data_IF_626127040579
#
_entry.id   IF_626127040579
#
_cell.length_a   1.000
_cell.length_b   1.000
_cell.length_c   1.000
_cell.angle_alpha   90.00
_cell.angle_beta   90.00
_cell.angle_gamma   90.00
#
_symmetry.space_group_name_H-M   'P 1'
#
loop_
_entity.id
_entity.type
_entity.pdbx_description
1 polymer ?
#
# COMPACT_ATOMS: atom_id res chain seq x y z
N UNK A 1 3.39 -13.59 11.68
CA UNK A 1 3.52 -12.27 13.21
C UNK A 1 3.50 -11.37 12.44
N UNK A 2 2.09 -10.61 12.37
CA UNK A 2 1.84 -9.29 11.66
C UNK A 2 2.18 -8.58 12.85
N UNK A 3 3.25 -7.76 12.10
CA UNK A 3 4.03 -5.92 12.20
C UNK A 3 3.51 -6.03 13.91
N UNK A 4 3.32 -6.82 14.95
CA UNK A 4 3.04 -5.55 16.09
C UNK A 4 2.25 -4.85 16.92
N UNK A 5 1.21 -5.03 16.01
CA UNK A 5 0.51 -3.90 15.31
C UNK A 5 -0.77 -5.20 16.56
N UNK A 6 -0.57 -4.92 17.59
CA UNK A 6 -1.95 -5.05 18.27
C UNK A 6 -3.48 -3.96 18.51
N UNK A 7 -4.10 -4.50 19.41
CA UNK A 7 -5.34 -3.70 19.47
C UNK A 7 -5.20 -2.38 20.26
N UNK A 8 -4.51 -2.80 21.60
CA UNK A 8 -3.77 -1.68 22.33
C UNK A 8 -2.83 -0.44 21.47
N UNK A 9 -1.75 -0.94 20.64
CA UNK A 9 -1.30 0.04 20.10
C UNK A 9 -1.70 0.67 19.11
N UNK A 10 -2.95 0.56 18.13
CA UNK A 10 -4.11 1.29 17.86
C UNK A 10 -4.82 2.08 18.41
N UNK A 11 -4.84 1.69 19.20
CA UNK A 11 -5.70 2.89 20.46
C UNK A 11 -4.76 4.33 20.85
N UNK A 12 -3.87 3.18 21.24
CA UNK A 12 -2.61 4.64 21.68
C UNK A 12 -1.91 5.44 20.38
N UNK A 13 -1.98 4.43 19.27
CA UNK A 13 -2.02 5.74 17.93
C UNK A 13 -2.85 6.86 17.58
N UNK A 14 -3.99 6.01 17.85
CA UNK A 14 -5.30 6.89 18.13
C UNK A 14 -5.44 8.33 18.75
N UNK A 15 -4.92 7.88 19.77
CA UNK A 15 -5.40 8.67 21.29
C UNK A 15 -3.95 9.80 20.77
N UNK A 16 -3.13 9.38 20.33
CA UNK A 16 -1.12 10.46 20.03
C UNK A 16 -1.96 11.58 19.17
N UNK A 17 -2.18 10.73 17.92
CA UNK A 17 -2.96 11.33 16.84
C UNK A 17 -4.17 12.17 16.61
N UNK A 18 -5.16 12.41 17.91
CA UNK A 18 -6.03 13.41 18.28
C UNK A 18 -5.27 14.23 19.40
N UNK A 19 -4.22 13.97 20.15
CA UNK A 19 -3.11 15.18 20.26
C UNK A 19 -2.80 16.05 19.66
N UNK A 20 -2.25 15.21 18.56
CA UNK A 20 -1.49 15.56 17.78
C UNK A 20 -2.15 16.54 17.01
N UNK A 21 -3.19 16.48 15.79
CA UNK A 21 -4.22 16.99 15.63
C UNK A 21 -5.20 17.93 16.10
N UNK A 22 -5.55 17.74 17.67
CA UNK A 22 -6.50 18.17 18.36
C UNK A 22 -7.59 17.11 18.74
N UNK A 23 -8.13 16.78 19.54
CA UNK A 23 -9.72 16.15 19.53
C UNK A 23 -11.07 16.80 19.05
N UNK A 24 -10.95 17.91 19.23
CA UNK A 24 -12.03 18.71 18.84
C UNK A 24 -11.93 19.08 17.31
N UNK A 25 -10.94 18.47 16.40
CA UNK A 25 -10.76 18.94 14.85
C UNK A 25 -10.81 17.44 14.36
N UNK A 26 -10.88 16.25 14.98
CA UNK A 26 -10.95 15.00 14.64
C UNK A 26 -12.53 14.80 14.15
N UNK A 27 -13.41 15.17 14.86
CA UNK A 27 -15.04 15.03 14.21
C UNK A 27 -15.20 15.28 13.02
N UNK A 28 -14.55 16.95 12.80
CA UNK A 28 -14.85 17.65 11.41
C UNK A 28 -13.91 16.93 10.19
N UNK A 29 -12.68 16.64 10.38
CA UNK A 29 -12.08 15.75 9.74
C UNK A 29 -13.02 14.16 9.03
N UNK A 30 -13.54 13.89 10.47
CA UNK A 30 -14.27 12.59 10.16
C UNK A 30 -15.14 12.51 9.63
N UNK A 31 -16.03 13.79 9.33
CA UNK A 31 -17.68 13.93 9.04
C UNK A 31 -17.09 13.79 7.14
N UNK A 32 -15.74 14.72 7.06
CA UNK A 32 -15.37 15.15 5.49
C UNK A 32 -14.80 13.99 4.48
N UNK A 33 -14.38 13.29 5.61
CA UNK A 33 -13.45 11.81 5.44
C UNK A 33 -15.01 10.85 4.52
N UNK A 34 -15.85 11.03 5.70
CA UNK A 34 -17.27 10.17 5.92
C UNK A 34 -18.03 10.48 4.34
N UNK A 35 -18.35 11.91 4.28
CA UNK A 35 -18.77 12.68 2.86
C UNK A 35 -17.93 12.18 1.56
N UNK A 36 -17.02 11.90 1.67
CA UNK A 36 -16.42 11.74 0.31
C UNK A 36 -16.22 10.23 0.19
N UNK A 37 -16.44 9.39 1.50
CA UNK A 37 -16.81 8.08 0.75
C UNK A 37 -18.18 7.81 0.22
N UNK A 38 -19.22 8.32 0.49
CA UNK A 38 -20.30 8.36 0.29
C UNK A 38 -20.43 8.66 -1.40
N UNK A 39 -19.64 9.97 -1.88
CA UNK A 39 -19.28 10.67 -3.14
C UNK A 39 -18.41 9.47 -3.68
N UNK A 40 -18.11 8.68 -3.45
CA UNK A 40 -16.81 7.74 -4.15
C UNK A 40 -17.54 6.73 -4.16
N UNK A 41 -18.34 5.85 -3.62
CA UNK A 41 -19.24 5.31 -3.77
C UNK A 41 -20.27 4.91 -4.76
N UNK A 42 -21.01 6.13 -4.98
CA UNK A 42 -21.89 6.84 -5.51
C UNK A 42 -21.30 7.32 -7.42
N UNK A 43 -19.71 7.66 -7.04
CA UNK A 43 -19.36 7.34 -8.50
C UNK A 43 -18.73 6.49 -8.90
N UNK A 44 -18.02 5.41 -8.08
CA UNK A 44 -17.96 4.77 -8.22
C UNK A 44 -18.72 3.39 -8.91
N UNK A 45 -20.34 3.09 -8.11
CA UNK A 45 -21.81 2.55 -8.69
C UNK A 45 -21.99 3.82 -10.37
N UNK A 46 -21.42 4.55 -10.53
CA UNK A 46 -22.41 5.37 -11.72
C UNK A 46 -20.80 4.94 -13.01
N UNK A 47 -19.82 4.82 -12.52
CA UNK A 47 -18.73 4.02 -13.21
C UNK A 47 -19.40 2.32 -13.79
N UNK A 48 -19.80 2.09 -12.40
CA UNK A 48 -19.67 0.44 -12.74
C UNK A 48 -21.11 0.08 -13.79
N UNK A 49 -22.00 0.78 -13.72
CA UNK A 49 -23.16 1.11 -14.32
C UNK A 49 -23.11 1.58 -15.86
N UNK A 50 -22.20 2.64 -15.93
CA UNK A 50 -21.59 3.17 -17.76
C UNK A 50 -20.99 1.83 -18.10
N UNK A 51 -20.19 1.03 -17.17
CA UNK A 51 -19.36 0.04 -17.99
C UNK A 51 -20.41 -1.36 -18.38
N UNK A 52 -21.29 -1.14 -17.42
CA UNK A 52 -22.01 -2.27 -17.72
C UNK A 52 -23.40 -1.71 -19.05
N UNK A 53 -22.97 -0.85 -18.99
CA UNK A 53 -24.12 -0.34 -20.26
C UNK A 53 -23.14 -0.56 -21.78
N UNK A 54 -21.94 0.17 -21.46
CA UNK A 54 -21.06 -0.22 -22.52
C UNK A 54 -20.57 -1.79 -23.21
N UNK A 55 -20.47 -2.24 -22.44
CA UNK A 55 -19.57 -3.67 -22.26
C UNK A 55 -20.96 -5.01 -22.36
N UNK A 56 -21.99 -4.64 -22.26
CA UNK A 56 -23.13 -5.46 -22.52
C UNK A 56 -23.41 -6.37 -21.04
N UNK A 57 -24.41 -7.06 -20.87
CA UNK A 57 -24.75 -8.19 -19.96
C UNK A 57 -23.80 -8.92 -19.56
N UNK A 58 -22.81 -9.64 -20.88
CA UNK A 58 -22.08 -10.75 -20.69
C UNK A 58 -20.65 -10.25 -19.76
N UNK A 59 -20.66 -9.10 -19.59
CA UNK A 59 -19.08 -8.13 -18.66
C UNK A 59 -19.99 -9.06 -16.99
N UNK A 60 -20.20 -10.42 -16.88
CA UNK A 60 -21.22 -11.25 -15.69
C UNK A 60 -20.35 -10.61 -14.69
N UNK A 61 -20.92 -10.59 -13.33
CA UNK A 61 -20.48 -10.56 -11.80
C UNK A 61 -19.52 -11.21 -11.63
N UNK A 62 -19.37 -12.22 -12.29
CA UNK A 62 -18.54 -13.71 -12.10
C UNK A 62 -16.93 -13.14 -12.07
N UNK A 63 -16.73 -11.93 -12.96
CA UNK A 63 -15.44 -11.71 -12.85
C UNK A 63 -15.16 -10.84 -12.14
N UNK A 64 -16.31 -10.11 -11.68
CA UNK A 64 -16.29 -8.79 -10.17
C UNK A 64 -16.33 -9.87 -9.37
N UNK A 65 -16.70 -10.51 -8.90
CA UNK A 65 -16.24 -11.85 -8.26
C UNK A 65 -15.01 -12.00 -7.88
N UNK A 66 -14.22 -12.31 -8.89
CA UNK A 66 -12.73 -12.93 -8.83
C UNK A 66 -12.37 -11.99 -8.09
N UNK A 67 -12.58 -10.50 -9.01
CA UNK A 67 -11.28 -9.49 -8.42
C UNK A 67 -11.82 -8.87 -6.42
N UNK A 68 -13.02 -9.31 -6.28
CA UNK A 68 -13.33 -9.34 -4.88
C UNK A 68 -11.55 -10.27 -4.53
N UNK A 69 -10.61 -9.80 -3.15
CA UNK A 69 -9.38 -10.17 -2.82
C UNK A 69 -9.98 -11.38 -1.94
N UNK A 70 -11.34 -10.95 -1.27
CA UNK A 70 -11.58 -12.06 -0.18
C UNK A 70 -12.37 -13.43 -0.56
N UNK A 71 -12.88 -13.19 -2.13
CA UNK A 71 -12.89 -14.96 -2.81
C UNK A 71 -11.95 -15.21 -3.47
N UNK A 72 -10.78 -14.67 -3.90
CA UNK A 72 -10.09 -15.47 -4.16
C UNK A 72 -9.82 -16.80 -3.41
N UNK A 73 -10.26 -17.39 -3.44
CA UNK A 73 -10.28 -18.94 -2.95
C UNK A 73 -9.79 -20.09 -3.48
N UNK A 74 -8.45 -20.44 -2.51
CA UNK A 74 -7.26 -20.94 -3.27
C UNK A 74 -6.76 -22.10 -3.42
N UNK A 75 -8.20 -23.03 -3.24
CA UNK A 75 -8.79 -24.26 -3.54
C UNK A 75 -9.13 -24.27 -4.94
N UNK A 76 -9.86 -22.85 -6.02
CA UNK A 76 -9.82 -23.44 -7.48
C UNK A 76 -8.51 -22.95 -7.80
N UNK A 77 -7.30 -22.49 -7.49
CA UNK A 77 -6.19 -22.95 -8.07
C UNK A 77 -5.39 -23.97 -8.14
N UNK A 78 -5.67 -24.53 -7.20
CA UNK A 78 -5.50 -25.89 -6.95
C UNK A 78 -6.18 -26.70 -8.10
N UNK A 79 -6.99 -27.08 -8.16
CA UNK A 79 -8.15 -27.38 -8.66
C UNK A 79 -7.88 -27.40 -10.32
N UNK A 80 -8.30 -25.75 -10.65
CA UNK A 80 -7.43 -25.59 -11.87
C UNK A 80 -6.48 -26.30 -12.51
N UNK A 81 -4.95 -26.30 -11.40
CA UNK A 81 -4.04 -26.81 -11.36
C UNK A 81 -3.95 -28.41 -11.47
N UNK A 82 -4.76 -28.83 -11.13
CA UNK A 82 -5.24 -30.71 -10.81
C UNK A 82 -5.91 -31.10 -12.44
N UNK A 83 -6.80 -30.11 -13.09
CA UNK A 83 -7.35 -30.84 -14.31
C UNK A 83 -6.97 -30.77 -15.41
N UNK A 84 -5.76 -29.31 -15.40
CA UNK A 84 -4.77 -29.26 -16.63
C UNK A 84 -3.63 -29.69 -16.78
N UNK A 85 -3.47 -30.65 -17.60
CA UNK A 85 -2.20 -31.29 -17.70
C UNK A 85 -1.28 -31.00 -18.12
N UNK A 86 0.13 -30.70 -17.47
CA UNK A 86 1.20 -30.32 -18.05
C UNK A 86 1.37 -29.22 -18.45
N UNK A 87 3.14 -28.99 -18.62
CA UNK A 87 3.98 -29.16 -18.10
C UNK A 87 4.51 -27.42 -16.68
N UNK A 88 5.17 -27.64 -15.33
CA UNK A 88 5.17 -26.43 -14.83
C UNK A 88 7.06 -25.99 -15.15
N UNK A 89 7.04 -24.63 -15.82
CA UNK A 89 8.39 -24.07 -15.54
C UNK A 89 8.82 -23.84 -14.50
N UNK A 90 9.71 -24.23 -13.60
CA UNK A 90 10.05 -23.76 -12.45
C UNK A 90 11.00 -22.75 -12.24
N UNK A 91 10.28 -21.34 -12.44
CA UNK A 91 11.20 -20.29 -12.33
C UNK A 91 10.91 -20.02 -10.63
N UNK A 92 12.78 -20.56 -10.64
CA UNK A 92 13.38 -20.32 -9.34
C UNK A 92 13.47 -18.59 -9.16
N UNK A 93 12.85 -17.95 -7.97
CA UNK A 93 13.31 -16.90 -7.83
C UNK A 93 14.32 -16.83 -6.71
N UNK A 94 15.64 -16.83 -7.31
CA UNK A 94 16.83 -16.83 -6.63
C UNK A 94 17.33 -15.51 -7.32
N UNK A 95 17.13 -14.30 -7.22
CA UNK A 95 18.12 -13.38 -7.51
C UNK A 95 17.80 -12.04 -7.52
N UNK A 96 16.45 -11.28 -6.58
CA UNK A 96 16.04 -10.41 -6.64
C UNK A 96 16.75 -9.64 -5.57
N UNK A 97 17.65 -10.42 -4.24
CA UNK A 97 18.38 -10.10 -2.98
C UNK A 97 19.62 -9.74 -3.40
N UNK A 98 20.10 -9.89 -4.76
CA UNK A 98 21.91 -9.37 -5.17
C UNK A 98 21.24 -7.77 -5.73
N UNK A 99 20.32 -7.61 -6.19
CA UNK A 99 20.56 -6.29 -6.98
C UNK A 99 20.70 -5.20 -6.19
N UNK A 100 20.51 -5.25 -4.68
CA UNK A 100 20.43 -4.23 -3.75
C UNK A 100 21.87 -4.18 -3.46
N UNK A 101 22.64 -5.01 -3.48
CA UNK A 101 23.81 -4.98 -3.06
C UNK A 101 24.76 -4.16 -3.90
N UNK A 102 24.22 -4.18 -4.98
CA UNK A 102 25.27 -3.38 -6.06
C UNK A 102 25.65 -2.06 -5.96
N UNK A 103 24.69 -1.17 -5.76
CA UNK A 103 24.46 0.14 -5.74
C UNK A 103 25.03 1.40 -4.09
N UNK A 104 25.14 0.36 -3.26
CA UNK A 104 25.65 1.17 -2.48
C UNK A 104 26.87 1.14 -1.82
N UNK A 105 27.86 2.27 -3.04
CA UNK A 105 28.58 2.74 -2.40
C UNK A 105 28.38 4.23 -1.83
N UNK A 106 28.21 4.05 -0.61
CA UNK A 106 28.32 5.31 0.00
C UNK A 106 29.45 6.12 0.62
N UNK A 107 29.45 7.10 -0.26
CA UNK A 107 30.93 8.08 0.35
C UNK A 107 31.06 8.38 1.97
N UNK A 108 32.45 8.01 2.55
CA UNK A 108 32.67 8.28 3.80
C UNK A 108 32.09 9.71 4.56
N UNK A 109 31.31 9.15 5.50
CA UNK A 109 30.52 10.28 6.17
C UNK A 109 31.50 11.03 7.31
N UNK A 110 32.13 12.22 7.21
CA UNK A 110 33.23 12.92 8.01
C UNK A 110 32.37 12.65 9.05
N UNK A 111 33.13 12.01 9.95
CA UNK A 111 32.76 12.21 11.56
C UNK A 111 33.11 13.68 11.75
N UNK A 112 32.10 14.22 12.80
CA UNK A 112 32.30 15.75 13.08
C UNK A 112 33.58 16.01 14.60
N UNK A 113 34.84 16.31 14.25
CA UNK A 113 35.59 16.47 14.68
C UNK A 113 36.00 18.06 15.73
N UNK A 114 35.24 18.38 16.97
CA UNK A 114 35.10 19.61 17.37
C UNK A 114 36.30 20.29 17.67
N UNK A 115 37.54 19.69 17.61
CA UNK A 115 38.79 20.38 17.40
C UNK A 115 38.90 20.58 15.68
N UNK A 116 38.66 20.60 15.14
CA UNK A 116 38.47 20.77 13.21
C UNK A 116 38.90 21.92 12.94
N UNK A 117 39.60 22.81 12.21
CA UNK A 117 39.30 24.58 11.79
C UNK A 117 38.26 24.37 10.81
N UNK A 118 36.91 25.24 11.53
CA UNK A 118 36.17 25.31 10.42
C UNK A 118 36.13 26.08 9.07
N UNK A 119 35.66 25.45 8.64
CA UNK A 119 35.93 26.34 6.52
C UNK A 119 35.48 27.94 6.88
N UNK A 120 35.76 28.42 6.69
CA UNK A 120 35.60 30.27 6.75
C UNK A 120 34.47 30.26 5.22
N UNK A 121 33.17 30.46 4.86
CA UNK A 121 32.86 30.66 4.03
C UNK A 121 32.85 32.41 3.45
N UNK A 122 33.79 32.67 1.94
CA UNK A 122 34.27 33.55 1.85
C UNK A 122 32.89 33.98 0.72
N UNK A 123 31.67 33.60 0.52
CA UNK A 123 30.70 34.34 -0.16
C UNK A 123 30.02 35.50 0.79
N UNK A 124 30.50 35.53 1.82
CA UNK A 124 29.70 36.51 2.95
C UNK A 124 30.21 38.11 2.65
N UNK A 125 30.05 38.64 1.78
CA UNK A 125 29.52 40.18 1.86
C UNK A 125 28.71 40.82 1.39
#
# INVERSE_FOLDING_TARGET
MFFGLDWDKLVLLLIVAALLVGPERLPQYAETLAKFTVRAREWLSGAKTRVKEELGDDFDDVEWRRLDPRQYDPRRIIRDALLDDAPVPTVRAAAVGTAISATASAPPLSTFDPDGVVPFDDEAT
#
